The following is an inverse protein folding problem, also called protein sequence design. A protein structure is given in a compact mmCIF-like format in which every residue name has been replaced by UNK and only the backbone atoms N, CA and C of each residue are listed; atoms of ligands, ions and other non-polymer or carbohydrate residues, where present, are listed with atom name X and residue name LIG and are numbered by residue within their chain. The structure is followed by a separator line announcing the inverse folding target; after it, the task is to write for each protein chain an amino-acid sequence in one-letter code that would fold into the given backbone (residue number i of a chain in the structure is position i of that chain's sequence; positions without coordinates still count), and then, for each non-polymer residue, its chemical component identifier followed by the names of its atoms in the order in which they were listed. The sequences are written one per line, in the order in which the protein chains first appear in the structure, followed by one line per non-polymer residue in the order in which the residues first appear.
data_IF_218442100797
#
_entry.id   IF_218442100797
#
_cell.length_a   1.000
_cell.length_b   1.000
_cell.length_c   1.000
_cell.angle_alpha   90.00
_cell.angle_beta   90.00
_cell.angle_gamma   90.00
#
_symmetry.space_group_name_H-M   'P 1'
#
loop_
_entity.id
_entity.type
_entity.pdbx_description
1 polymer ?
#
# COMPACT_ATOMS: atom_id res chain seq x y z
N UNK A 1 0.78 -53.39 5.87
CA UNK A 1 1.36 -51.81 6.49
C UNK A 1 1.78 -52.89 8.08
N UNK A 2 3.04 -52.06 8.49
CA UNK A 2 3.82 -52.50 9.76
C UNK A 2 3.02 -51.62 10.83
N UNK A 3 2.31 -51.99 11.48
CA UNK A 3 2.00 -50.94 12.86
C UNK A 3 3.23 -51.05 14.05
N UNK A 4 3.81 -50.07 14.08
CA UNK A 4 4.39 -50.11 15.18
C UNK A 4 3.77 -50.41 16.93
N UNK A 5 4.39 -50.81 17.73
CA UNK A 5 3.81 -51.20 19.14
C UNK A 5 4.20 -49.72 19.82
N UNK A 6 3.49 -48.97 20.45
CA UNK A 6 3.28 -48.07 21.47
C UNK A 6 3.29 -48.94 22.85
N UNK A 7 4.27 -47.32 23.32
CA UNK A 7 4.02 -48.04 25.48
C UNK A 7 2.96 -46.77 25.91
N UNK A 8 2.42 -47.15 26.66
CA UNK A 8 1.54 -45.66 27.15
C UNK A 8 2.04 -45.66 28.25
N UNK A 9 2.65 -44.42 28.33
CA UNK A 9 3.10 -43.30 29.81
C UNK A 9 2.79 -42.04 30.28
N UNK A 10 2.83 -42.36 31.48
CA UNK A 10 2.23 -41.43 32.36
C UNK A 10 2.96 -40.55 32.76
N UNK A 11 3.09 -39.10 32.37
CA UNK A 11 3.94 -38.54 33.45
C UNK A 11 3.18 -37.89 34.74
N UNK A 12 3.67 -37.58 35.46
CA UNK A 12 3.10 -36.63 36.66
C UNK A 12 3.68 -35.67 37.59
N UNK A 13 3.76 -34.59 37.46
CA UNK A 13 3.95 -33.39 38.41
C UNK A 13 3.89 -31.82 39.04
N UNK A 14 4.66 -31.54 39.14
CA UNK A 14 4.06 -30.25 40.11
C UNK A 14 3.26 -29.37 38.64
N UNK A 15 2.09 -28.76 38.98
CA UNK A 15 1.27 -27.71 37.96
C UNK A 15 2.29 -26.70 37.65
N UNK A 16 3.20 -26.27 38.21
CA UNK A 16 3.84 -24.95 37.38
C UNK A 16 5.03 -25.15 36.42
N UNK A 17 5.36 -27.10 36.82
CA UNK A 17 6.14 -27.67 35.68
C UNK A 17 6.03 -28.01 34.31
N UNK A 18 4.29 -28.09 34.28
CA UNK A 18 3.82 -28.80 32.94
C UNK A 18 4.70 -28.37 31.75
N UNK A 19 4.95 -26.66 31.40
CA UNK A 19 5.58 -26.42 30.27
C UNK A 19 6.94 -27.02 30.61
N UNK A 20 7.18 -27.17 31.15
CA UNK A 20 8.84 -27.83 30.89
C UNK A 20 8.54 -29.34 30.87
N UNK A 21 7.69 -29.89 31.55
CA UNK A 21 7.32 -31.29 30.87
C UNK A 21 6.84 -31.20 29.09
N UNK A 22 6.23 -30.62 28.61
CA UNK A 22 5.67 -30.23 27.63
C UNK A 22 7.02 -29.91 26.58
N UNK A 23 7.59 -29.29 26.68
CA UNK A 23 8.75 -28.31 26.27
C UNK A 23 9.94 -29.29 26.00
N UNK A 24 10.09 -30.38 27.15
CA UNK A 24 11.44 -31.13 26.61
C UNK A 24 11.17 -33.18 26.92
N UNK A 25 9.62 -32.90 26.76
CA UNK A 25 9.64 -34.41 27.10
C UNK A 25 8.43 -34.83 26.06
N UNK A 26 7.58 -33.39 25.41
CA UNK A 26 6.68 -33.95 24.44
C UNK A 26 6.86 -33.50 22.67
N UNK A 27 7.41 -32.11 23.20
CA UNK A 27 7.69 -31.32 21.95
C UNK A 27 9.13 -31.95 20.89
N UNK A 28 9.37 -32.40 19.74
CA UNK A 28 10.09 -32.83 18.86
C UNK A 28 10.37 -34.51 19.23
N UNK A 29 9.58 -34.76 20.14
CA UNK A 29 9.88 -36.54 20.03
C UNK A 29 8.90 -37.22 20.02
N UNK A 30 8.65 -38.66 19.80
CA UNK A 30 8.25 -39.39 19.18
C UNK A 30 6.96 -39.26 20.58
N UNK A 31 5.83 -38.94 20.84
CA UNK A 31 5.63 -38.82 21.46
C UNK A 31 3.70 -38.14 21.29
N UNK A 32 2.99 -39.53 21.25
CA UNK A 32 1.34 -39.11 20.81
C UNK A 32 0.53 -38.57 22.44
N UNK A 33 0.18 -37.23 22.43
CA UNK A 33 -0.08 -36.85 23.54
C UNK A 33 -1.87 -37.62 23.79
N UNK A 34 -2.29 -38.59 24.65
CA UNK A 34 -3.95 -38.53 24.63
C UNK A 34 -4.10 -37.82 26.08
N UNK A 35 -5.51 -37.58 26.15
CA UNK A 35 -6.18 -36.62 27.15
C UNK A 35 -5.86 -37.38 28.12
N UNK A 36 -5.83 -37.06 29.65
CA UNK A 36 -5.59 -37.48 30.03
C UNK A 36 -6.76 -37.49 31.09
N UNK A 37 -7.55 -36.67 30.76
CA UNK A 37 -9.04 -36.42 31.40
C UNK A 37 -10.24 -37.90 31.38
N UNK A 38 -10.26 -38.41 29.68
CA UNK A 38 -10.57 -39.15 29.35
C UNK A 38 -10.14 -40.58 29.53
N UNK A 39 -8.91 -40.78 29.55
CA UNK A 39 -7.79 -42.30 30.04
C UNK A 39 -8.20 -42.67 31.44
N UNK A 40 -8.06 -40.91 32.29
CA UNK A 40 -7.99 -41.09 33.26
C UNK A 40 -8.98 -41.08 34.15
N UNK A 41 -10.21 -41.47 33.82
CA UNK A 41 -11.80 -41.20 33.79
C UNK A 41 -11.97 -41.70 35.55
N UNK A 42 -11.08 -42.57 36.02
CA UNK A 42 -10.94 -43.28 37.50
C UNK A 42 -10.80 -41.83 38.74
N UNK A 43 -9.99 -41.13 38.44
CA UNK A 43 -8.97 -40.26 39.27
C UNK A 43 -9.94 -38.95 39.46
N UNK A 44 -10.62 -38.83 40.76
CA UNK A 44 -11.55 -38.03 41.23
C UNK A 44 -11.05 -36.53 41.13
N UNK A 45 -11.36 -35.38 40.33
CA UNK A 45 -10.90 -33.94 40.62
C UNK A 45 -10.02 -33.47 39.47
N UNK A 46 -9.63 -34.43 38.26
CA UNK A 46 -9.07 -33.79 37.21
C UNK A 46 -9.80 -32.60 36.19
N UNK A 47 -9.31 -31.45 36.37
CA UNK A 47 -9.84 -30.68 35.44
C UNK A 47 -9.35 -30.52 34.44
N UNK A 48 -9.75 -29.51 33.11
CA UNK A 48 -8.98 -28.97 31.78
C UNK A 48 -8.31 -27.82 32.52
N UNK A 49 -7.22 -27.63 31.48
CA UNK A 49 -6.65 -26.15 31.28
C UNK A 49 -7.20 -25.37 29.93
N UNK A 50 -8.06 -24.67 30.61
CA UNK A 50 -9.32 -24.10 29.97
C UNK A 50 -8.49 -22.86 29.28
N UNK A 51 -7.61 -22.21 29.68
CA UNK A 51 -6.77 -20.69 28.97
C UNK A 51 -6.45 -20.49 27.42
N UNK A 52 -7.13 -19.73 27.27
CA UNK A 52 -6.67 -19.00 26.06
C UNK A 52 -5.59 -18.70 25.66
N UNK A 53 -5.19 -19.04 24.99
CA UNK A 53 -3.31 -19.05 23.96
C UNK A 53 -2.95 -17.74 23.92
N UNK A 54 -2.38 -17.17 25.05
CA UNK A 54 -1.56 -16.01 24.66
C UNK A 54 -0.92 -15.41 23.48
N UNK A 55 -0.42 -16.02 22.81
CA UNK A 55 0.72 -16.28 21.98
C UNK A 55 -0.11 -16.42 20.49
N UNK A 56 -1.11 -16.65 20.29
CA UNK A 56 -2.19 -16.79 19.19
C UNK A 56 -2.16 -15.39 17.86
N UNK A 57 -2.55 -14.39 19.57
CA UNK A 57 -2.41 -12.86 18.67
C UNK A 57 -1.29 -12.53 17.99
N UNK A 58 -0.15 -12.64 18.79
CA UNK A 58 1.46 -12.05 18.46
C UNK A 58 1.46 -13.03 17.29
N UNK A 59 1.43 -14.32 16.97
CA UNK A 59 1.67 -15.32 15.75
C UNK A 59 1.16 -14.88 14.62
N UNK A 60 -0.10 -14.82 14.15
CA UNK A 60 -0.87 -14.21 13.61
C UNK A 60 -0.45 -12.52 13.04
N UNK A 61 -0.02 -11.88 13.96
CA UNK A 61 0.85 -10.48 13.76
C UNK A 61 1.97 -10.84 12.82
N UNK A 62 3.26 -11.88 13.59
CA UNK A 62 4.10 -12.05 12.62
C UNK A 62 4.19 -12.73 11.28
N UNK A 63 3.23 -13.28 11.19
CA UNK A 63 2.41 -14.25 9.96
C UNK A 63 2.22 -12.79 9.06
N UNK A 64 1.04 -12.32 9.32
CA UNK A 64 0.79 -11.04 8.45
C UNK A 64 2.37 -10.67 8.23
N UNK A 65 2.93 -9.84 9.29
CA UNK A 65 4.03 -9.00 8.68
C UNK A 65 5.04 -9.89 7.61
N UNK A 66 5.16 -10.85 8.41
CA UNK A 66 6.18 -12.27 6.88
C UNK A 66 5.70 -12.02 5.49
N UNK A 67 4.40 -12.00 5.56
CA UNK A 67 3.43 -12.05 4.11
C UNK A 67 3.43 -10.81 3.80
N UNK A 68 3.20 -9.21 4.21
CA UNK A 68 3.56 -8.04 3.85
C UNK A 68 5.03 -8.03 3.42
N UNK A 69 6.17 -8.45 3.93
CA UNK A 69 7.60 -8.65 3.32
C UNK A 69 7.97 -9.10 2.24
N UNK A 70 6.73 -10.61 1.99
CA UNK A 70 7.00 -11.10 0.92
C UNK A 70 8.34 -12.38 1.86
N UNK A 71 8.38 -12.53 3.05
CA UNK A 71 9.52 -12.97 3.31
C UNK A 71 8.64 -14.86 3.77
N UNK A 72 9.39 -15.78 2.67
CA UNK A 72 8.65 -17.74 3.23
C UNK A 72 9.16 -17.93 4.60
N UNK A 73 8.03 -18.00 5.17
CA UNK A 73 8.25 -19.03 6.80
C UNK A 73 8.75 -19.89 6.35
N UNK A 74 9.88 -20.30 7.82
CA UNK A 74 10.66 -21.46 7.62
C UNK A 74 11.10 -21.45 8.96
N UNK A 75 11.46 -22.29 9.66
CA UNK A 75 11.93 -22.68 11.06
C UNK A 75 13.39 -22.07 10.94
N UNK A 76 13.56 -21.34 11.81
CA UNK A 76 14.72 -20.56 12.15
C UNK A 76 15.01 -20.90 13.62
N UNK A 77 16.25 -21.42 14.05
CA UNK A 77 16.88 -21.27 15.31
C UNK A 77 17.16 -20.55 16.44
N UNK A 78 16.35 -20.62 17.51
CA UNK A 78 15.43 -19.75 18.39
C UNK A 78 15.94 -20.11 19.96
N UNK A 79 16.79 -20.91 20.24
CA UNK A 79 17.58 -21.48 21.49
C UNK A 79 18.46 -19.97 22.36
N UNK A 80 19.29 -19.67 21.63
CA UNK A 80 19.93 -18.77 22.03
C UNK A 80 18.98 -17.89 22.50
N UNK A 81 18.11 -17.55 22.25
CA UNK A 81 16.87 -16.13 22.50
C UNK A 81 15.65 -16.09 23.32
N UNK A 82 16.14 -16.07 24.63
CA UNK A 82 15.36 -15.60 26.00
C UNK A 82 14.31 -14.61 25.34
N UNK A 83 13.50 -14.84 24.54
CA UNK A 83 12.49 -13.72 24.69
C UNK A 83 11.64 -13.79 25.41
N UNK A 84 10.95 -12.23 25.97
CA UNK A 84 9.48 -12.18 26.16
C UNK A 84 8.39 -11.91 25.71
N UNK A 85 6.92 -11.85 26.00
CA UNK A 85 5.98 -11.96 24.97
C UNK A 85 5.91 -9.84 24.69
N UNK A 86 6.04 -9.67 25.86
CA UNK A 86 5.93 -7.67 25.78
C UNK A 86 7.29 -7.41 24.72
N UNK A 87 8.28 -8.25 24.65
CA UNK A 87 9.92 -7.55 23.84
C UNK A 87 9.24 -7.96 22.79
N UNK A 88 8.44 -9.01 22.50
CA UNK A 88 8.16 -9.54 21.30
C UNK A 88 7.03 -8.95 20.33
N UNK A 89 6.24 -8.35 21.54
CA UNK A 89 5.31 -7.69 20.51
C UNK A 89 5.71 -5.89 20.39
N UNK A 90 6.43 -5.73 21.41
CA UNK A 90 7.00 -4.43 21.00
C UNK A 90 8.19 -4.18 19.44
N UNK A 91 8.81 -5.87 19.40
CA UNK A 91 9.81 -5.43 18.29
C UNK A 91 8.56 -6.02 17.24
N UNK A 92 7.58 -6.38 17.09
CA UNK A 92 6.63 -6.54 15.74
C UNK A 92 6.05 -5.43 15.69
N UNK A 93 5.85 -4.66 16.28
CA UNK A 93 4.89 -3.54 16.15
C UNK A 93 5.46 -2.30 16.04
N UNK A 94 7.00 -2.05 16.64
CA UNK A 94 7.72 -1.52 15.88
C UNK A 94 8.10 -1.51 14.34
N UNK A 95 8.67 -3.11 14.33
CA UNK A 95 8.81 -3.42 13.12
C UNK A 95 7.93 -3.09 11.76
N UNK A 96 6.41 -3.52 12.24
CA UNK A 96 5.49 -2.81 11.68
C UNK A 96 5.41 -1.51 11.02
N UNK A 97 5.31 -0.70 12.20
CA UNK A 97 4.94 0.91 12.39
C UNK A 97 6.19 1.26 11.01
N UNK A 98 7.88 0.79 11.08
CA UNK A 98 8.86 1.53 10.24
C UNK A 98 8.53 0.95 9.24
N UNK A 99 7.78 -0.48 8.76
CA UNK A 99 7.38 -0.65 7.37
C UNK A 99 6.85 -0.22 6.64
N UNK A 100 5.20 0.47 7.41
CA UNK A 100 4.11 1.12 7.16
C UNK A 100 4.19 2.68 6.93
N UNK A 101 5.04 3.47 7.54
CA UNK A 101 6.07 4.79 7.29
C UNK A 101 7.24 4.58 5.77
N UNK A 102 7.88 3.56 5.79
CA UNK A 102 8.66 3.97 4.94
C UNK A 102 7.33 3.65 3.50
N UNK A 103 6.77 2.35 3.39
CA UNK A 103 5.47 2.57 2.21
C UNK A 103 4.67 3.99 2.07
N UNK A 104 4.36 4.06 2.95
CA UNK A 104 3.72 5.41 2.75
C UNK A 104 4.17 6.30 2.53
N UNK A 105 5.49 6.75 2.86
CA UNK A 105 6.52 7.96 2.10
C UNK A 105 6.50 7.42 0.13
N UNK A 106 6.45 6.10 0.18
CA UNK A 106 7.08 5.44 -1.33
C UNK A 106 5.29 5.91 -2.22
N UNK A 107 4.66 5.59 -1.12
CA UNK A 107 3.21 5.74 -2.23
C UNK A 107 2.72 6.77 -2.24
N UNK A 108 2.77 8.20 -1.50
CA UNK A 108 3.00 9.77 -1.53
C UNK A 108 3.47 9.79 -2.88
N UNK A 109 4.99 9.36 -2.81
CA UNK A 109 5.64 9.93 -4.18
C UNK A 109 5.42 9.76 -5.34
N UNK A 110 4.85 8.37 -5.01
CA UNK A 110 4.52 7.55 -6.28
C UNK A 110 2.99 8.25 -7.08
N UNK A 111 2.24 8.26 -6.22
CA UNK A 111 0.96 9.25 -5.99
C UNK A 111 1.51 11.09 -6.96
N UNK A 112 2.63 11.38 -6.51
CA UNK A 112 3.06 12.36 -6.75
C UNK A 112 3.78 12.45 -8.46
N UNK A 113 3.94 11.56 -8.83
CA UNK A 113 5.12 11.16 -10.15
C UNK A 113 3.56 10.92 -11.40
N UNK A 114 2.71 10.06 -10.86
CA UNK A 114 1.43 10.29 -11.33
C UNK A 114 0.84 10.99 -11.61
N UNK A 115 0.83 12.18 -10.41
CA UNK A 115 -0.02 13.46 -10.90
C UNK A 115 0.98 14.16 -11.90
N UNK A 116 2.20 14.15 -11.84
CA UNK A 116 3.05 15.35 -12.56
C UNK A 116 3.28 14.75 -14.08
N UNK A 117 3.00 13.02 -14.12
CA UNK A 117 2.93 12.56 -15.47
C UNK A 117 1.57 13.35 -16.18
N UNK A 118 0.44 13.62 -15.16
CA UNK A 118 -0.52 13.82 -16.10
C UNK A 118 -0.63 15.26 -16.27
N UNK A 119 -0.19 15.79 -15.52
CA UNK A 119 0.09 17.31 -15.28
C UNK A 119 0.91 17.56 -16.68
N UNK A 120 2.18 16.78 -17.06
CA UNK A 120 3.11 17.17 -17.88
C UNK A 120 2.26 16.75 -19.47
N UNK A 121 1.52 15.93 -19.66
CA UNK A 121 0.95 15.86 -20.68
C UNK A 121 -0.46 16.41 -20.96
N UNK A 122 -0.87 17.37 -20.11
CA UNK A 122 -1.72 18.60 -20.09
C UNK A 122 -1.23 19.40 -20.95
N UNK A 123 0.17 19.96 -20.06
CA UNK A 123 0.72 21.01 -20.23
C UNK A 123 1.58 21.22 -21.77
N UNK A 124 2.21 19.61 -22.18
CA UNK A 124 2.25 19.45 -23.84
C UNK A 124 1.18 20.20 -24.93
N UNK A 125 0.07 19.89 -24.11
CA UNK A 125 -1.04 20.77 -25.40
C UNK A 125 -0.98 22.36 -24.92
N UNK A 126 -0.06 22.71 -24.11
CA UNK A 126 0.08 24.25 -23.73
C UNK A 126 1.25 24.45 -24.67
N UNK A 127 2.21 23.61 -24.39
CA UNK A 127 3.42 23.74 -25.48
C UNK A 127 3.63 24.85 -26.54
N UNK A 128 2.12 24.15 -27.28
CA UNK A 128 2.22 25.29 -28.75
C UNK A 128 1.94 26.47 -28.57
N UNK A 129 1.51 27.34 -27.72
CA UNK A 129 1.19 28.37 -27.06
C UNK A 129 2.63 28.86 -26.14
N UNK A 130 3.32 29.53 -26.94
CA UNK A 130 4.63 30.08 -26.40
C UNK A 130 4.24 31.77 -25.40
N UNK A 131 3.24 31.51 -24.49
CA UNK A 131 2.32 32.32 -23.51
C UNK A 131 2.68 31.84 -22.21
N UNK A 132 2.99 33.09 -20.68
CA UNK A 132 2.86 32.58 -19.74
C UNK A 132 1.69 32.33 -19.14
N UNK A 133 1.49 30.85 -18.54
CA UNK A 133 0.50 30.32 -17.58
C UNK A 133 -0.25 31.28 -17.08
N UNK A 134 0.18 31.74 -16.21
CA UNK A 134 0.01 32.88 -15.32
C UNK A 134 -1.01 34.28 -16.24
N UNK A 135 -0.53 34.89 -17.02
CA UNK A 135 -1.22 35.70 -17.99
C UNK A 135 -2.41 35.58 -18.53
N UNK A 136 -2.48 34.12 -18.74
CA UNK A 136 -3.59 33.33 -19.67
C UNK A 136 -4.57 33.17 -18.74
N UNK A 137 -4.39 33.07 -17.19
CA UNK A 137 -5.47 32.82 -16.47
C UNK A 137 -6.43 33.84 -15.30
N UNK A 138 -5.32 34.97 -15.87
CA UNK A 138 -5.43 36.44 -15.60
C UNK A 138 -6.26 37.09 -16.48
N UNK A 139 -6.46 36.41 -17.69
CA UNK A 139 -6.86 37.73 -18.40
C UNK A 139 -8.36 38.39 -18.12
N UNK A 140 -8.59 39.56 -17.88
CA UNK A 140 -9.45 40.58 -17.24
C UNK A 140 -10.85 40.97 -18.39
N UNK A 141 -10.56 40.82 -19.73
CA UNK A 141 -11.38 40.73 -20.86
C UNK A 141 -11.99 39.23 -21.66
N UNK A 142 -11.44 38.08 -21.82
CA UNK A 142 -11.59 37.08 -22.39
C UNK A 142 -11.11 36.17 -21.15
N UNK A 143 -12.35 35.01 -21.05
CA UNK A 143 -11.98 33.32 -20.34
C UNK A 143 -11.59 32.82 -21.31
N UNK A 144 -10.64 32.51 -20.80
CA UNK A 144 -10.12 30.88 -21.40
C UNK A 144 -10.61 29.69 -21.09
N UNK A 145 -10.93 28.68 -21.76
CA UNK A 145 -11.75 27.46 -21.39
C UNK A 145 -10.77 25.94 -21.87
N UNK A 146 -9.93 25.02 -21.72
CA UNK A 146 -8.85 24.54 -22.44
C UNK A 146 -9.93 23.16 -22.19
N UNK A 147 -9.45 22.40 -23.12
CA UNK A 147 -10.10 21.12 -23.00
C UNK A 147 -10.32 20.36 -24.26
N UNK A 148 -10.66 19.07 -24.33
CA UNK A 148 -11.00 17.96 -25.64
C UNK A 148 -11.69 17.85 -26.49
N UNK A 149 -12.64 17.81 -27.47
CA UNK A 149 -13.42 17.83 -28.02
C UNK A 149 -12.88 16.41 -29.46
N UNK A 150 -13.89 15.32 -29.22
CA UNK A 150 -14.00 13.94 -30.31
C UNK A 150 -13.57 14.25 -31.77
N UNK A 151 -12.65 14.13 -32.02
CA UNK A 151 -12.60 14.32 -33.92
C UNK A 151 -13.68 14.48 -35.03
N UNK A 152 -14.66 13.41 -34.48
CA UNK A 152 -15.61 13.14 -35.13
C UNK A 152 -16.76 13.90 -34.75
N UNK A 153 -16.99 15.13 -34.06
CA UNK A 153 -17.09 16.36 -33.56
C UNK A 153 -17.22 18.22 -34.10
N UNK A 154 -15.82 17.89 -34.06
CA UNK A 154 -15.13 18.93 -34.78
C UNK A 154 -15.24 19.08 -35.84
N UNK A 155 -15.70 18.57 -37.12
CA UNK A 155 -16.35 19.43 -38.06
C UNK A 155 -17.47 20.50 -37.94
N UNK A 156 -18.06 20.16 -37.24
CA UNK A 156 -19.56 20.41 -36.49
C UNK A 156 -19.01 22.06 -35.92
N UNK A 157 -17.92 22.30 -34.82
CA UNK A 157 -17.53 22.98 -34.32
C UNK A 157 -16.91 24.30 -34.99
N UNK A 158 -16.01 23.79 -36.31
CA UNK A 158 -15.48 24.51 -37.04
C UNK A 158 -16.58 25.02 -37.95
N UNK A 159 -17.73 24.48 -38.28
CA UNK A 159 -18.48 25.06 -39.07
C UNK A 159 -19.59 26.33 -37.89
N UNK A 160 -19.45 26.04 -37.33
CA UNK A 160 -19.55 27.20 -35.91
C UNK A 160 -18.93 27.97 -35.64
N UNK A 161 -17.71 27.96 -35.69
CA UNK A 161 -16.47 28.97 -35.61
C UNK A 161 -16.74 29.92 -36.59
N UNK A 162 -17.26 29.42 -37.63
CA UNK A 162 -17.02 30.53 -39.51
C UNK A 162 -18.30 31.19 -39.19
N UNK A 163 -19.35 30.81 -38.51
CA UNK A 163 -20.59 31.66 -38.34
C UNK A 163 -20.92 32.86 -37.53
N UNK A 164 -20.07 32.27 -36.25
CA UNK A 164 -20.14 33.16 -34.82
C UNK A 164 -18.75 33.87 -34.82
N UNK A 165 -18.55 35.65 -34.63
CA UNK A 165 -17.27 36.13 -34.23
C UNK A 165 -17.27 36.19 -32.86
N UNK A 166 -18.08 35.75 -31.99
CA UNK A 166 -18.08 35.97 -30.66
C UNK A 166 -17.22 34.56 -29.88
N UNK A 167 -16.60 33.74 -30.55
CA UNK A 167 -15.93 32.56 -29.84
C UNK A 167 -14.36 32.06 -30.87
N UNK A 168 -13.67 32.25 -30.65
CA UNK A 168 -12.53 31.73 -31.05
C UNK A 168 -11.79 30.53 -30.44
N UNK A 169 -11.75 29.52 -31.04
CA UNK A 169 -11.04 28.04 -30.57
C UNK A 169 -9.90 28.43 -31.44
N UNK A 170 -8.66 28.17 -30.24
CA UNK A 170 -7.17 27.49 -31.12
C UNK A 170 -6.68 26.30 -30.93
N UNK A 171 -6.47 25.63 -32.01
CA UNK A 171 -6.21 24.15 -31.70
C UNK A 171 -5.07 24.27 -31.24
N UNK A 172 -4.62 23.49 -30.03
CA UNK A 172 -3.39 22.74 -29.90
C UNK A 172 -2.77 21.59 -30.12
N UNK A 173 -3.52 20.75 -30.69
CA UNK A 173 -2.69 19.07 -31.17
C UNK A 173 -4.21 18.41 -31.19
N UNK A 174 -3.40 17.40 -31.97
CA UNK A 174 -4.71 16.30 -31.88
C UNK A 174 -3.86 14.84 -31.72
N UNK A 175 -4.10 13.86 -30.86
CA UNK A 175 -3.88 13.23 -30.43
C UNK A 175 -4.92 11.92 -30.26
N UNK A 176 -4.68 10.99 -31.18
CA UNK A 176 -5.20 9.74 -31.05
C UNK A 176 -7.34 10.03 -31.90
N UNK A 177 -8.20 10.19 -31.00
CA UNK A 177 -9.49 10.61 -31.70
C UNK A 177 -9.82 11.77 -31.18
N UNK A 178 -9.21 12.63 -30.38
CA UNK A 178 -9.31 14.15 -29.23
C UNK A 178 -8.16 15.36 -30.58
N UNK A 179 -9.41 16.14 -30.54
CA UNK A 179 -8.57 17.87 -30.95
C UNK A 179 -8.67 18.17 -29.46
N UNK A 180 -7.44 18.67 -29.25
CA UNK A 180 -7.03 19.32 -27.61
C UNK A 180 -6.70 20.88 -28.07
N UNK A 181 -7.14 21.69 -27.28
CA UNK A 181 -7.49 22.87 -27.39
C UNK A 181 -8.20 24.02 -26.58
N UNK A 182 -8.21 25.40 -26.84
CA UNK A 182 -8.48 26.04 -25.97
C UNK A 182 -9.92 27.02 -27.07
N UNK A 183 -10.70 27.32 -26.15
CA UNK A 183 -11.89 28.34 -26.93
C UNK A 183 -11.70 29.73 -25.59
N UNK A 184 -11.43 30.76 -26.48
CA UNK A 184 -11.86 32.10 -25.52
C UNK A 184 -13.00 32.75 -25.98
N UNK A 185 -13.74 33.16 -24.57
CA UNK A 185 -15.00 33.38 -24.47
C UNK A 185 -15.11 34.92 -23.82
N UNK A 186 -15.85 35.94 -24.19
CA UNK A 186 -16.07 36.90 -23.13
C UNK A 186 -16.55 36.64 -21.90
N UNK A 187 -16.62 37.41 -21.14
CA UNK A 187 -16.84 37.56 -19.51
C UNK A 187 -18.73 37.10 -19.45
N UNK A 188 -19.14 37.78 -20.21
CA UNK A 188 -20.71 38.39 -20.24
C UNK A 188 -21.21 36.65 -20.90
N UNK A 189 -20.62 36.10 -21.64
CA UNK A 189 -21.92 35.08 -22.41
C UNK A 189 -21.02 33.81 -22.16
N UNK A 190 -20.19 33.42 -21.38
CA UNK A 190 -19.52 32.19 -21.24
C UNK A 190 -20.20 31.12 -20.65
N UNK A 191 -21.58 31.60 -20.13
CA UNK A 191 -22.40 30.42 -19.79
C UNK A 191 -23.05 29.91 -21.13
N UNK A 192 -23.85 30.83 -21.96
CA UNK A 192 -23.94 30.02 -23.60
C UNK A 192 -23.07 29.19 -24.20
N UNK A 193 -21.79 29.79 -24.18
CA UNK A 193 -20.70 29.01 -24.89
C UNK A 193 -20.63 28.12 -24.49
N UNK A 194 -20.19 28.17 -23.48
CA UNK A 194 -19.66 26.45 -22.61
C UNK A 194 -21.47 25.64 -22.70
N UNK A 195 -22.51 25.96 -22.29
CA UNK A 195 -23.16 24.63 -23.27
C UNK A 195 -23.58 24.81 -24.55
N UNK A 196 -22.82 25.45 -25.30
CA UNK A 196 -22.57 24.46 -26.78
C UNK A 196 -21.81 24.13 -26.48
N UNK A 197 -20.56 24.11 -26.82
CA UNK A 197 -19.32 23.29 -26.39
C UNK A 197 -19.54 21.80 -25.20
N UNK A 198 -20.24 22.09 -24.33
CA UNK A 198 -20.93 20.85 -23.89
C UNK A 198 -21.71 20.21 -24.32
N UNK A 199 -22.32 20.36 -25.70
CA UNK A 199 -23.24 19.70 -25.87
C UNK A 199 -22.45 18.67 -27.62
N UNK A 200 -21.28 19.83 -27.71
CA UNK A 200 -20.71 19.09 -28.54
C UNK A 200 -19.64 18.37 -28.47
N UNK A 201 -19.45 17.46 -26.54
CA UNK A 201 -18.92 16.82 -26.02
C UNK A 201 -17.14 17.33 -25.63
N UNK A 202 -17.47 18.84 -25.49
CA UNK A 202 -16.21 19.64 -25.09
C UNK A 202 -15.78 18.75 -23.59
N UNK A 203 -14.62 18.32 -23.38
CA UNK A 203 -14.18 17.84 -22.27
C UNK A 203 -13.38 18.72 -21.52
N UNK A 204 -13.96 19.47 -20.46
CA UNK A 204 -12.57 20.80 -19.69
C UNK A 204 -12.26 20.25 -18.97
N UNK A 205 -10.50 20.26 -19.19
CA UNK A 205 -9.87 20.15 -18.38
C UNK A 205 -9.01 21.19 -17.63
N UNK A 206 -9.56 21.17 -16.20
CA UNK A 206 -8.71 22.23 -15.12
C UNK A 206 -7.29 22.07 -14.86
N UNK A 207 -6.49 22.98 -15.15
CA UNK A 207 -5.47 22.71 -14.71
C UNK A 207 -4.95 23.92 -13.44
N UNK A 208 -4.67 23.48 -12.47
CA UNK A 208 -4.74 24.08 -11.49
C UNK A 208 -3.34 23.94 -11.06
N UNK A 209 -2.88 25.44 -11.41
CA UNK A 209 -1.30 25.59 -12.05
C UNK A 209 -1.30 26.33 -10.53
N UNK A 210 -0.57 26.02 -9.29
CA UNK A 210 -0.77 26.87 -7.76
C UNK A 210 -0.54 28.01 -8.16
N UNK A 211 -0.74 28.92 -7.28
CA UNK A 211 -1.27 30.36 -7.22
C UNK A 211 0.25 31.15 -7.22
N UNK A 212 1.31 30.24 -7.32
CA UNK A 212 2.83 30.96 -6.83
C UNK A 212 3.96 30.87 -7.98
N UNK A 213 3.34 30.07 -9.35
CA UNK A 213 3.72 30.05 -10.25
C UNK A 213 3.44 31.03 -11.43
N UNK A 214 2.97 32.35 -11.26
CA UNK A 214 2.51 32.89 -12.16
C UNK A 214 3.39 33.42 -13.39
N UNK A 215 4.97 32.96 -13.38
CA UNK A 215 5.66 33.70 -14.62
C UNK A 215 6.55 32.51 -15.56
N UNK A 216 6.20 31.11 -15.68
CA UNK A 216 6.39 30.26 -16.36
C UNK A 216 5.62 30.20 -17.70
N UNK A 217 6.25 29.87 -18.37
CA UNK A 217 6.06 29.15 -19.96
C UNK A 217 5.53 27.72 -19.44
N UNK A 218 4.25 27.06 -20.10
CA UNK A 218 4.24 25.85 -20.40
C UNK A 218 5.35 24.64 -21.31
N UNK A 219 6.27 25.48 -21.37
CA UNK A 219 7.71 24.62 -21.85
C UNK A 219 8.45 24.52 -20.27
N UNK A 220 8.61 25.48 -19.37
CA UNK A 220 9.39 25.82 -18.84
C UNK A 220 8.66 25.22 -17.38
N UNK A 221 7.22 25.09 -17.36
CA UNK A 221 7.22 24.03 -16.40
C UNK A 221 6.73 22.57 -16.60
N UNK A 222 6.91 22.34 -17.90
CA UNK A 222 6.89 21.01 -18.17
C UNK A 222 8.66 20.37 -17.76
N UNK A 223 8.99 21.21 -17.82
CA UNK A 223 10.61 20.73 -17.41
C UNK A 223 11.06 20.44 -16.06
N UNK A 224 10.58 21.66 -15.60
CA UNK A 224 10.53 21.54 -14.02
C UNK A 224 9.73 20.38 -13.30
N UNK A 225 8.55 19.98 -13.75
CA UNK A 225 7.78 18.80 -13.48
C UNK A 225 8.23 17.94 -14.11
N UNK A 226 8.78 17.83 -14.92
CA UNK A 226 9.94 16.40 -15.42
C UNK A 226 11.11 16.20 -14.63
N UNK A 227 11.65 17.17 -14.17
CA UNK A 227 12.87 17.25 -12.98
C UNK A 227 12.33 16.39 -11.47
N UNK A 228 11.20 17.59 -11.05
CA UNK A 228 10.44 16.99 -10.08
C UNK A 228 10.15 15.49 -9.97
N UNK A 229 9.57 14.81 -11.08
CA UNK A 229 9.37 13.53 -11.33
C UNK A 229 10.63 12.57 -10.90
N UNK A 230 11.52 12.63 -11.91
CA UNK A 230 12.35 11.96 -12.12
C UNK A 230 13.43 11.93 -10.51
N UNK A 231 13.31 13.52 -9.76
CA UNK A 231 13.60 13.17 -8.39
C UNK A 231 12.79 12.79 -7.29
N UNK A 232 11.76 12.72 -7.80
CA UNK A 232 11.25 11.70 -7.23
C UNK A 232 10.73 10.08 -7.52
N UNK A 233 11.20 9.86 -8.33
CA UNK A 233 11.57 8.71 -9.14
C UNK A 233 12.93 8.17 -8.20
N UNK A 234 14.00 8.85 -8.56
CA UNK A 234 15.22 8.51 -7.53
C UNK A 234 15.07 8.21 -6.27
N UNK A 235 13.95 9.24 -5.56
CA UNK A 235 13.66 9.24 -3.94
C UNK A 235 12.52 7.46 -3.90
N UNK A 236 11.98 7.37 -4.66
CA UNK A 236 11.40 5.55 -5.20
C UNK A 236 12.38 4.65 -4.72
N UNK A 237 13.43 4.88 -5.70
CA UNK A 237 14.48 4.11 -6.08
C UNK A 237 15.18 3.64 -4.72
N UNK A 238 15.61 5.00 -3.79
CA UNK A 238 16.13 4.98 -2.62
C UNK A 238 15.17 3.95 -1.26
N UNK A 239 13.89 4.45 -1.20
CA UNK A 239 12.82 3.85 -0.52
C UNK A 239 13.02 2.34 -0.38
N UNK A 240 12.97 2.29 -1.86
CA UNK A 240 12.80 0.22 -2.30
C UNK A 240 14.24 -0.35 -1.89
N UNK A 241 15.30 0.33 -2.29
CA UNK A 241 17.03 0.22 -1.62
C UNK A 241 16.53 -0.08 0.19
N UNK A 242 16.28 1.00 0.47
CA UNK A 242 16.11 0.58 2.26
C UNK A 242 14.97 -0.39 2.50
N UNK A 243 13.70 -0.33 2.47
CA UNK A 243 13.23 -1.99 1.90
C UNK A 243 13.42 -2.89 1.97
N UNK A 244 14.63 -3.00 1.08
CA UNK A 244 15.44 -4.54 1.18
C UNK A 244 16.24 -4.62 2.24
N UNK A 245 17.15 -3.37 2.42
CA UNK A 245 17.80 -3.47 3.29
C UNK A 245 17.23 -3.79 4.66
N UNK A 246 16.38 -3.41 5.15
CA UNK A 246 15.62 -3.81 6.07
C UNK A 246 15.15 -4.89 6.19
N UNK A 247 14.64 -5.32 5.21
CA UNK A 247 13.87 -6.71 4.91
C UNK A 247 15.41 -7.80 5.52
N UNK A 248 16.36 -7.20 4.87
CA UNK A 248 17.43 -8.55 4.59
C UNK A 248 17.92 -9.05 5.83
N UNK A 249 17.94 -7.73 7.01
CA UNK A 249 18.62 -7.56 7.83
C UNK A 249 17.67 -8.35 9.49
N UNK A 250 16.29 -7.57 8.61
CA UNK A 250 15.56 -8.01 9.93
C UNK A 250 14.83 -9.63 9.57
N UNK A 251 15.06 -9.92 8.52
CA UNK A 251 14.48 -11.51 7.83
C UNK A 251 14.99 -12.79 9.56
N UNK A 252 15.89 -12.61 9.81
CA UNK A 252 16.90 -13.70 10.13
C UNK A 252 15.81 -14.03 11.95
N UNK A 253 15.56 -12.22 11.90
CA UNK A 253 15.32 -12.09 13.77
C UNK A 253 13.21 -12.51 13.74
N UNK A 254 13.17 -11.90 12.89
CA UNK A 254 12.05 -12.10 12.35
C UNK A 254 11.42 -13.48 11.99
N UNK A 255 12.16 -14.42 11.64
CA UNK A 255 12.19 -15.97 11.58
C UNK A 255 12.15 -16.75 12.88
N UNK A 256 13.11 -15.89 13.84
CA UNK A 256 12.93 -16.87 15.12
C UNK A 256 12.21 -16.62 15.84
N UNK A 257 11.88 -15.28 15.96
CA UNK A 257 10.58 -14.61 16.79
C UNK A 257 9.16 -15.59 16.17
N UNK A 258 8.93 -15.64 15.10
CA UNK A 258 7.99 -16.73 14.62
C UNK A 258 7.67 -17.89 14.98
N UNK A 259 9.09 -18.27 15.17
CA UNK A 259 9.56 -20.10 15.24
C UNK A 259 9.26 -19.93 17.08
N UNK A 260 9.94 -19.39 17.91
CA UNK A 260 9.76 -19.30 19.03
C UNK A 260 8.38 -19.08 19.38
N UNK A 261 7.23 -18.33 18.80
CA UNK A 261 6.07 -17.95 19.03
C UNK A 261 5.25 -18.84 18.71
N UNK A 262 5.03 -20.23 17.64
CA UNK A 262 4.68 -21.17 17.38
C UNK A 262 5.66 -22.31 18.60
N UNK A 263 6.78 -22.20 18.31
CA UNK A 263 7.18 -23.35 19.38
C UNK A 263 6.32 -23.13 21.00
N UNK A 264 6.08 -21.93 21.50
CA UNK A 264 5.30 -21.75 22.70
C UNK A 264 4.65 -21.91 22.65
N UNK A 265 3.58 -21.23 20.81
CA UNK A 265 1.86 -21.36 21.28
C UNK A 265 1.19 -22.86 20.54
N UNK A 266 2.32 -23.71 20.09
CA UNK A 266 2.48 -25.19 20.19
C UNK A 266 2.08 -25.51 21.63
N UNK A 267 3.38 -25.40 22.43
CA UNK A 267 3.11 -25.85 23.76
C UNK A 267 2.35 -25.36 24.51
N UNK A 268 1.81 -24.44 24.17
CA UNK A 268 0.52 -23.89 25.65
C UNK A 268 -0.95 -24.84 24.85
N UNK A 269 -1.06 -24.64 23.92
CA UNK A 269 -2.38 -26.11 23.30
C UNK A 269 -2.31 -27.32 23.73
N UNK A 270 -0.45 -27.91 23.83
CA UNK A 270 -0.97 -29.11 24.17
C UNK A 270 -1.06 -29.50 25.70
N UNK A 271 -1.22 -28.07 26.61
CA UNK A 271 -1.63 -28.16 27.97
C UNK A 271 -3.67 -28.79 28.06
N UNK A 272 -3.91 -28.82 26.72
CA UNK A 272 -5.56 -29.21 27.06
C UNK A 272 -5.28 -30.90 27.07
N UNK A 273 -4.18 -31.47 27.02
CA UNK A 273 -4.63 -32.77 26.73
C UNK A 273 -3.76 -33.16 28.43
N UNK A 274 -3.65 -32.42 28.99
CA UNK A 274 -3.51 -32.76 30.83
C UNK A 274 -4.45 -32.44 31.32
N UNK A 275 -4.53 -32.62 32.34
CA UNK A 275 -5.25 -32.64 33.58
C UNK A 275 -5.30 -31.49 34.65
N UNK A 276 -5.29 -31.00 35.37
CA UNK A 276 -5.08 -30.29 36.92
C UNK A 276 -5.65 -30.63 37.93
#
# INVERSE_FOLDING_TARGET
MSVESMTMVTVSGPKDMIDTAIQKLVINRQFHPENAITEMSGVRHLLPFDLANPYSVHLAKADDLAEKMGIKLCYRDFTDCNYSIDEVSAYLDGLNARFEANRGERDIKAAAVQNDAVLSEQLKHFAAFDIELGSLFELRYVKLRFGRIPQDVFDGVASLMNTRTDVYYIESGRAQRWVYGAYCVLPHDYTKVDAIFASYGFERIRINISDEEDAETANEAIERIKQEAKDAEKRIGELDALHREMISQERDKLLAVYSWLKFMGESFDLRCYAGQ
#
